data_IF_879142145552
#
_entry.id   IF_879142145552
#
_cell.length_a   1.000
_cell.length_b   1.000
_cell.length_c   1.000
_cell.angle_alpha   90.00
_cell.angle_beta   90.00
_cell.angle_gamma   90.00
#
_symmetry.space_group_name_H-M   'P 1'
#
loop_
_entity.id
_entity.type
_entity.pdbx_description
1 polymer ?
#
# COMPACT_ATOMS: atom_id res chain seq x y z
N UNK A 1 -34.99 41.63 -41.56
CA UNK A 1 -33.88 41.27 -41.45
C UNK A 1 -33.88 41.09 -39.72
N UNK A 2 -34.05 40.05 -39.59
CA UNK A 2 -34.02 39.18 -37.87
C UNK A 2 -32.79 38.49 -37.97
N UNK A 3 -31.64 39.18 -36.92
CA UNK A 3 -30.34 38.59 -36.63
C UNK A 3 -30.48 37.74 -35.81
N UNK A 4 -30.18 36.47 -35.71
CA UNK A 4 -29.96 35.79 -34.46
C UNK A 4 -28.83 35.64 -34.19
N UNK A 5 -28.60 35.78 -32.43
CA UNK A 5 -27.46 36.00 -32.32
C UNK A 5 -27.19 34.53 -31.18
N UNK A 6 -26.40 34.06 -31.83
CA UNK A 6 -26.03 32.47 -31.09
C UNK A 6 -25.24 32.63 -30.39
N UNK A 7 -25.64 32.93 -29.00
CA UNK A 7 -24.85 32.64 -27.63
C UNK A 7 -24.50 30.96 -27.57
N UNK A 8 -22.99 31.32 -27.46
CA UNK A 8 -22.15 29.73 -27.23
C UNK A 8 -21.55 30.04 -25.88
N UNK A 9 -22.50 28.83 -24.89
CA UNK A 9 -22.50 28.49 -23.81
C UNK A 9 -21.04 27.69 -23.32
N UNK A 10 -20.22 27.77 -23.00
CA UNK A 10 -18.75 27.67 -22.64
C UNK A 10 -18.91 26.76 -21.26
N UNK A 11 -19.32 25.54 -21.58
CA UNK A 11 -19.44 24.41 -20.75
C UNK A 11 -17.96 24.15 -20.08
N UNK A 12 -17.40 24.90 -19.29
CA UNK A 12 -16.50 24.37 -18.04
C UNK A 12 -16.58 23.14 -17.42
N UNK A 13 -16.37 22.08 -17.90
CA UNK A 13 -16.43 20.96 -16.72
C UNK A 13 -16.10 21.12 -15.34
N UNK A 14 -16.84 20.68 -14.41
CA UNK A 14 -15.85 20.49 -13.17
C UNK A 14 -14.65 19.97 -13.13
N UNK A 15 -13.87 20.22 -12.27
CA UNK A 15 -12.46 19.65 -12.11
C UNK A 15 -12.99 17.93 -11.48
N UNK A 16 -12.13 17.08 -11.94
CA UNK A 16 -12.11 16.02 -11.64
C UNK A 16 -12.18 15.83 -9.99
N UNK A 17 -12.71 15.62 -9.13
CA UNK A 17 -13.56 15.31 -7.95
C UNK A 17 -12.24 13.95 -7.61
N UNK A 18 -12.21 12.99 -8.25
CA UNK A 18 -11.23 11.60 -8.23
C UNK A 18 -9.61 12.44 -7.79
N UNK A 19 -8.88 12.85 -9.12
CA UNK A 19 -8.11 13.47 -9.00
C UNK A 19 -7.69 13.90 -7.66
N UNK A 20 -8.16 14.90 -7.09
CA UNK A 20 -7.82 15.26 -5.96
C UNK A 20 -8.19 14.94 -4.56
N UNK A 21 -8.86 13.81 -4.63
CA UNK A 21 -8.99 12.93 -3.86
C UNK A 21 -7.71 12.09 -3.55
N UNK A 22 -7.27 11.20 -4.87
CA UNK A 22 -6.09 10.46 -4.63
C UNK A 22 -5.19 11.64 -4.30
N UNK A 23 -4.72 12.33 -4.64
CA UNK A 23 -3.46 13.92 -4.36
C UNK A 23 -3.86 13.92 -3.22
N UNK A 24 -4.82 14.36 -2.50
CA UNK A 24 -5.21 14.18 -1.00
C UNK A 24 -4.38 12.70 0.03
N UNK A 25 -5.00 11.67 -0.15
CA UNK A 25 -4.68 10.68 0.32
C UNK A 25 -2.97 10.07 -0.14
N UNK A 26 -2.11 10.37 -0.99
CA UNK A 26 -1.33 10.21 -0.83
C UNK A 26 -0.54 10.84 -0.25
N UNK A 27 -0.35 12.62 -0.26
CA UNK A 27 0.13 13.45 0.81
C UNK A 27 -0.25 13.06 2.14
N UNK A 28 -1.11 12.41 3.03
CA UNK A 28 -1.60 12.37 4.15
C UNK A 28 -0.90 10.38 4.29
N UNK A 29 -0.44 9.93 3.36
CA UNK A 29 0.17 8.26 3.76
C UNK A 29 1.58 8.79 3.93
N UNK A 30 2.18 9.85 2.90
CA UNK A 30 3.71 10.17 3.15
C UNK A 30 3.96 10.97 4.31
N UNK A 31 2.98 11.71 5.63
CA UNK A 31 2.84 12.32 6.65
C UNK A 31 3.33 10.46 7.06
N UNK A 32 1.81 9.83 6.99
CA UNK A 32 2.20 8.75 8.04
C UNK A 32 3.39 7.82 7.89
N UNK A 33 3.89 7.59 6.88
CA UNK A 33 5.39 7.42 6.34
C UNK A 33 6.54 8.01 6.66
N UNK A 34 6.52 9.48 6.87
CA UNK A 34 7.59 9.95 7.74
C UNK A 34 7.47 10.18 8.90
N UNK A 35 6.44 9.91 9.80
CA UNK A 35 6.24 9.58 10.93
C UNK A 35 7.09 8.16 11.44
N UNK A 36 6.82 7.45 10.64
CA UNK A 36 6.98 6.12 11.11
C UNK A 36 8.31 6.05 10.86
N UNK A 37 9.25 6.43 9.67
CA UNK A 37 10.54 6.17 9.38
C UNK A 37 11.68 6.89 10.42
N UNK A 38 11.06 7.96 10.41
CA UNK A 38 12.16 9.50 11.27
C UNK A 38 12.46 8.72 12.65
N UNK A 39 11.83 7.94 13.50
CA UNK A 39 12.77 7.58 14.49
C UNK A 39 13.50 6.37 14.26
N UNK A 40 13.75 5.73 13.21
CA UNK A 40 14.29 4.38 12.96
C UNK A 40 15.88 5.35 11.92
N UNK A 41 15.75 6.40 11.86
CA UNK A 41 17.03 7.25 11.44
C UNK A 41 15.95 7.59 9.77
N UNK A 42 16.01 9.13 9.76
CA UNK A 42 15.62 9.66 8.73
C UNK A 42 16.39 9.17 7.25
N UNK A 43 15.60 8.59 6.60
CA UNK A 43 16.01 8.12 5.17
C UNK A 43 17.11 9.35 3.95
N UNK A 44 17.86 8.59 3.59
CA UNK A 44 19.25 9.20 3.43
C UNK A 44 18.18 10.05 1.99
N UNK A 45 19.20 10.97 1.12
CA UNK A 45 18.72 11.27 0.23
C UNK A 45 18.20 10.41 -0.76
N UNK A 46 18.47 9.35 -1.29
CA UNK A 46 18.27 8.31 -1.90
C UNK A 46 17.28 7.16 -1.75
N UNK A 47 15.88 7.45 -0.69
CA UNK A 47 15.30 7.23 -0.82
C UNK A 47 14.18 6.82 -1.81
N UNK A 48 14.40 5.39 -2.13
CA UNK A 48 12.52 5.47 -3.27
C UNK A 48 11.49 4.52 -2.50
N UNK A 49 10.88 5.49 -2.64
CA UNK A 49 9.25 4.38 -2.16
C UNK A 49 8.18 4.43 -3.34
N UNK A 50 8.34 3.11 -3.27
CA UNK A 50 7.33 2.68 -4.36
C UNK A 50 6.08 2.30 -3.55
N UNK A 51 4.42 2.09 -3.81
CA UNK A 51 3.22 2.55 -2.80
C UNK A 51 2.11 1.98 -4.20
N UNK A 52 1.66 1.17 -3.38
CA UNK A 52 0.50 0.03 -4.13
C UNK A 52 -0.71 0.26 -3.27
N UNK A 53 -2.30 0.01 -3.67
CA UNK A 53 -3.12 0.22 -2.94
C UNK A 53 -4.25 -1.12 -3.41
N UNK A 54 -4.48 -1.70 -1.95
CA UNK A 54 -5.42 -2.50 -1.87
C UNK A 54 -6.54 -2.60 -0.97
N UNK A 55 -7.65 -2.86 -0.63
CA UNK A 55 -8.66 -3.17 0.47
C UNK A 55 -7.83 -4.66 1.08
N UNK A 56 -7.16 -4.64 2.49
CA UNK A 56 -6.91 -5.71 3.00
C UNK A 56 -7.46 -6.34 3.89
N UNK A 57 -8.68 -5.28 4.51
CA UNK A 57 -9.33 -5.48 5.58
C UNK A 57 -10.70 -5.85 5.35
N UNK A 58 -10.82 -5.63 4.03
CA UNK A 58 -12.53 -5.75 3.54
C UNK A 58 -13.38 -4.38 3.88
N UNK A 59 -12.80 -3.44 4.38
CA UNK A 59 -13.91 -2.32 5.00
C UNK A 59 -14.73 -1.14 3.74
N UNK A 60 -13.73 -1.74 2.13
CA UNK A 60 -14.35 -0.84 1.25
C UNK A 60 -12.88 0.18 0.91
N UNK A 61 -12.31 0.80 1.67
CA UNK A 61 -11.24 1.93 1.28
C UNK A 61 -10.11 0.84 1.47
N UNK A 62 -9.07 1.31 0.79
CA UNK A 62 -8.31 0.99 0.01
C UNK A 62 -7.26 1.13 0.97
N UNK A 63 -6.37 0.19 1.98
CA UNK A 63 -4.96 0.10 2.41
C UNK A 63 -3.70 0.74 1.68
N UNK A 64 -2.27 0.96 2.09
CA UNK A 64 -1.43 1.35 1.32
C UNK A 64 -0.29 0.28 1.74
N UNK A 65 0.19 -0.23 0.77
CA UNK A 65 1.55 -0.85 1.04
C UNK A 65 2.97 -0.19 0.62
N UNK A 66 3.91 0.16 0.89
CA UNK A 66 4.69 0.80 0.93
C UNK A 66 6.23 0.41 0.93
N UNK A 67 6.86 0.06 0.15
CA UNK A 67 8.27 -0.63 -0.67
C UNK A 67 8.88 0.58 0.05
N UNK A 68 9.75 0.33 0.77
CA UNK A 68 11.02 1.01 0.93
C UNK A 68 12.40 0.88 0.19
N UNK A 69 12.71 1.46 -0.81
CA UNK A 69 13.68 1.15 -1.13
C UNK A 69 15.12 2.20 -1.14
N UNK A 70 16.12 1.83 0.08
CA UNK A 70 17.09 2.56 0.48
C UNK A 70 17.80 1.40 1.75
N UNK A 71 19.18 2.31 1.86
CA UNK A 71 20.10 1.51 2.44
C UNK A 71 20.26 1.06 3.33
N UNK A 72 19.55 1.59 4.51
CA UNK A 72 18.98 1.13 5.74
C UNK A 72 17.89 0.17 5.78
N UNK A 73 17.35 0.61 4.85
CA UNK A 73 15.86 -0.65 4.77
C UNK A 73 15.98 -1.86 3.75
N UNK A 74 16.95 -1.67 3.34
CA UNK A 74 17.33 -2.78 2.53
C UNK A 74 18.59 -3.93 2.70
N UNK A 75 18.64 -5.28 2.36
CA UNK A 75 19.91 -5.70 2.95
C UNK A 75 19.80 -7.12 1.28
N UNK A 76 20.84 -7.83 1.71
CA UNK A 76 20.82 -9.06 0.93
C UNK A 76 19.90 -9.76 0.77
N UNK A 77 19.19 -9.93 1.79
CA UNK A 77 17.76 -10.56 1.77
C UNK A 77 16.31 -9.91 1.22
N UNK A 78 16.76 -8.87 0.73
CA UNK A 78 15.41 -7.75 0.29
C UNK A 78 15.57 -6.29 1.08
N UNK A 79 14.14 -6.15 0.85
CA UNK A 79 13.72 -4.39 1.39
C UNK A 79 12.62 -5.18 2.06
N UNK A 80 12.19 -3.47 2.67
CA UNK A 80 10.99 -3.54 3.88
C UNK A 80 9.76 -3.32 2.69
N UNK A 81 8.78 -3.51 3.32
CA UNK A 81 7.24 -3.36 3.03
C UNK A 81 6.68 -2.84 4.05
N UNK A 82 5.79 -1.78 4.22
CA UNK A 82 4.99 -1.36 5.41
C UNK A 82 3.67 -1.61 5.21
N UNK A 83 2.73 -1.77 5.72
CA UNK A 83 1.43 -2.17 5.19
C UNK A 83 1.02 -1.03 6.51
N UNK A 84 0.10 0.27 5.71
CA UNK A 84 -0.89 1.66 6.15
C UNK A 84 -2.02 1.03 5.87
N UNK A 85 -2.71 0.61 7.36
CA UNK A 85 -4.47 0.71 7.13
C UNK A 85 -4.54 2.03 7.22
N UNK A 86 -6.06 2.31 6.30
CA UNK A 86 -6.97 3.26 6.49
C UNK A 86 -7.62 3.34 7.16
N UNK A 87 -7.56 5.03 8.15
CA UNK A 87 -8.44 4.85 9.21
C UNK A 87 -9.87 5.53 9.05
N UNK A 88 -10.80 5.01 8.59
CA UNK A 88 -12.12 5.68 8.71
C UNK A 88 -13.02 6.58 9.75
N UNK A 89 -12.62 6.20 10.80
CA UNK A 89 -13.59 6.32 11.81
C UNK A 89 -13.09 7.85 12.11
N UNK A 90 -13.27 8.95 12.21
CA UNK A 90 -13.08 10.77 12.33
C UNK A 90 -12.61 10.96 13.24
N UNK A 91 -13.07 10.18 14.52
CA UNK A 91 -12.01 10.31 15.41
C UNK A 91 -11.03 10.06 15.71
N UNK A 92 -10.29 8.93 15.20
CA UNK A 92 -9.25 8.01 14.91
C UNK A 92 -8.55 9.41 14.10
N UNK A 93 -8.88 9.54 12.93
CA UNK A 93 -8.46 10.43 11.92
C UNK A 93 -7.79 11.70 12.70
N UNK A 94 -8.96 12.27 13.39
CA UNK A 94 -7.93 13.42 14.03
C UNK A 94 -7.47 13.31 14.71
N UNK A 95 -7.06 12.07 15.86
CA UNK A 95 -5.55 11.80 16.71
C UNK A 95 -4.79 10.99 16.09
N UNK A 96 -4.86 10.29 15.32
CA UNK A 96 -4.05 9.30 14.35
C UNK A 96 -3.46 9.55 13.05
N UNK A 97 -4.16 10.64 12.43
CA UNK A 97 -4.49 10.56 11.35
C UNK A 97 -4.87 9.55 10.18
N UNK A 98 -4.79 10.11 8.73
CA UNK A 98 -5.85 9.06 7.60
C UNK A 98 -5.05 7.64 7.88
N UNK A 99 -3.87 7.23 8.26
CA UNK A 99 -3.08 5.96 7.96
C UNK A 99 -2.26 5.99 9.17
N UNK A 100 -2.49 4.37 9.56
CA UNK A 100 -1.75 3.46 10.82
C UNK A 100 -1.03 2.89 10.26
N UNK A 101 0.49 2.45 10.69
CA UNK A 101 1.01 0.98 10.44
C UNK A 101 0.06 -0.01 10.94
N UNK A 102 0.30 -0.73 10.44
CA UNK A 102 -0.65 -2.26 10.53
C UNK A 102 0.43 -3.34 10.54
N UNK A 103 1.20 -3.36 9.73
CA UNK A 103 2.74 -4.64 10.01
C UNK A 103 3.68 -3.83 9.26
N UNK A 104 5.01 -4.39 9.42
CA UNK A 104 5.81 -3.97 9.01
C UNK A 104 6.78 -5.63 8.20
N UNK A 105 7.31 -5.28 7.28
CA UNK A 105 7.50 -7.31 6.83
C UNK A 105 8.65 -6.78 6.25
N UNK A 106 10.21 -7.25 6.89
CA UNK A 106 11.35 -7.29 6.14
C UNK A 106 11.79 -8.22 5.20
N UNK A 107 12.99 -8.03 4.51
CA UNK A 107 13.64 -9.21 3.66
C UNK A 107 12.26 -9.58 2.22
N UNK A 108 11.80 -8.35 1.86
CA UNK A 108 10.96 -8.90 1.14
C UNK A 108 11.40 -9.00 -0.59
N UNK A 109 11.02 -9.57 -1.46
CA UNK A 109 11.56 -9.91 -2.46
C UNK A 109 10.54 -9.73 -3.80
N UNK A 110 10.55 -9.08 -4.98
CA UNK A 110 9.60 -8.98 -5.78
C UNK A 110 8.30 -8.61 -5.48
N UNK A 111 7.43 -9.28 -6.57
CA UNK A 111 5.96 -9.17 -6.39
C UNK A 111 5.69 -9.44 -4.86
N UNK A 112 4.20 -8.71 -4.58
CA UNK A 112 3.31 -8.91 -3.37
C UNK A 112 2.12 -9.36 -4.33
N UNK A 113 1.46 -10.54 -3.87
CA UNK A 113 -0.13 -10.84 -4.37
C UNK A 113 -0.98 -10.77 -3.40
N UNK A 114 -2.27 -9.95 -3.36
CA UNK A 114 -3.13 -10.00 -2.14
C UNK A 114 -4.29 -11.13 -2.46
N UNK A 115 -4.08 -12.33 -1.99
CA UNK A 115 -4.84 -13.56 -2.12
C UNK A 115 -6.07 -13.10 -1.94
N UNK A 116 -7.00 -14.20 -2.53
CA UNK A 116 -8.22 -14.58 -2.68
C UNK A 116 -8.81 -15.23 -1.15
N UNK A 117 -7.63 -15.20 -0.40
CA UNK A 117 -8.02 -15.92 0.95
C UNK A 117 -8.13 -14.86 2.25
N UNK A 118 -8.21 -15.17 2.97
CA UNK A 118 -8.77 -14.13 4.41
C UNK A 118 -8.22 -14.83 5.47
N UNK A 119 -7.17 -14.21 6.26
CA UNK A 119 -7.35 -14.86 7.83
C UNK A 119 -7.56 -13.88 8.65
N UNK A 120 -8.17 -13.99 10.06
CA UNK A 120 -8.63 -13.13 10.79
C UNK A 120 -9.38 -11.61 10.18
N UNK A 121 -10.32 -11.37 9.08
CA UNK A 121 -10.66 -10.34 8.34
C UNK A 121 -9.82 -9.73 7.42
N UNK A 122 -8.76 -10.17 7.34
CA UNK A 122 -7.53 -9.73 6.56
C UNK A 122 -7.19 -10.57 5.61
N UNK A 123 -7.12 -9.91 4.40
CA UNK A 123 -6.37 -10.43 2.93
C UNK A 123 -4.82 -11.10 3.23
N UNK A 124 -4.68 -12.83 2.82
CA UNK A 124 -3.47 -13.01 3.02
C UNK A 124 -2.92 -12.47 2.13
N UNK A 125 -1.61 -12.29 2.25
CA UNK A 125 -0.08 -12.43 1.50
C UNK A 125 0.44 -13.21 0.78
N UNK A 126 0.75 -13.12 -0.25
CA UNK A 126 1.36 -14.04 -1.00
C UNK A 126 2.79 -13.78 -1.85
N UNK A 127 3.95 -13.88 -1.10
CA UNK A 127 5.25 -13.67 -1.27
C UNK A 127 6.29 -14.34 -1.47
N UNK A 128 7.34 -13.90 -1.97
CA UNK A 128 8.42 -14.81 -2.45
C UNK A 128 9.51 -14.90 -1.25
N UNK A 129 9.69 -16.36 -0.82
CA UNK A 129 9.97 -16.34 0.26
C UNK A 129 11.25 -17.24 -0.35
N UNK A 130 12.67 -18.23 1.14
CA UNK A 130 13.34 -18.76 0.49
C UNK A 130 13.73 -19.53 -0.99
N UNK A 131 14.73 -19.75 -1.68
CA UNK A 131 14.95 -20.44 -2.89
C UNK A 131 13.55 -19.95 -3.78
N UNK A 132 13.27 -19.25 -3.46
CA UNK A 132 12.14 -19.21 -4.81
C UNK A 132 10.75 -19.28 -4.76
N UNK A 133 10.54 -20.25 -3.45
CA UNK A 133 9.04 -20.55 -3.23
C UNK A 133 8.01 -19.60 -2.98
N UNK A 134 6.48 -19.91 -3.48
CA UNK A 134 5.94 -19.19 -2.71
C UNK A 134 5.50 -19.33 -1.04
N UNK A 135 5.37 -17.95 -0.34
CA UNK A 135 4.87 -18.31 0.96
C UNK A 135 3.46 -17.30 1.19
N UNK A 136 2.58 -17.72 1.92
CA UNK A 136 1.94 -17.33 2.58
C UNK A 136 1.90 -16.14 4.01
N UNK A 137 1.63 -15.28 4.07
CA UNK A 137 1.94 -14.14 5.00
C UNK A 137 0.15 -14.12 5.49
N UNK A 138 -0.18 -15.07 6.71
CA UNK A 138 -1.57 -14.64 6.94
C UNK A 138 -1.28 -13.90 8.45
N UNK A 139 -2.55 -12.88 8.27
CA UNK A 139 -2.85 -11.76 9.54
C UNK A 139 -3.20 -12.41 10.80
N UNK A 140 -2.08 -11.79 11.79
CA UNK A 140 -2.26 -12.72 13.05
C UNK A 140 -3.60 -12.03 13.67
N UNK A 141 -4.26 -11.64 14.04
CA UNK A 141 -5.22 -10.65 14.14
C UNK A 141 -4.91 -9.35 14.93
N UNK A 142 -3.52 -9.13 14.57
CA UNK A 142 -2.76 -7.84 14.94
C UNK A 142 -2.09 -7.09 14.21
N UNK A 143 -1.36 -8.42 13.37
CA UNK A 143 -0.15 -7.90 11.88
C UNK A 143 0.01 -8.87 10.81
N UNK A 144 1.18 -9.30 10.40
CA UNK A 144 1.35 -9.79 9.64
C UNK A 144 2.64 -10.30 10.47
N UNK A 145 3.49 -11.78 9.72
CA UNK A 145 4.41 -12.10 9.83
C UNK A 145 5.19 -11.40 9.06
N UNK A 146 6.74 -10.98 10.54
CA UNK A 146 7.81 -9.75 10.13
C UNK A 146 8.71 -10.27 8.97
N UNK A 147 8.29 -11.03 8.38
CA UNK A 147 9.14 -12.30 7.46
C UNK A 147 9.18 -13.39 6.63
N UNK A 148 8.78 -13.33 5.36
CA UNK A 148 8.95 -14.51 4.40
C UNK A 148 9.10 -15.18 4.97
N UNK A 149 10.30 -15.80 5.58
CA UNK A 149 10.78 -17.00 6.37
C UNK A 149 10.07 -17.58 7.29
N UNK A 150 8.92 -16.92 8.05
CA UNK A 150 7.71 -17.04 8.81
C UNK A 150 6.14 -17.21 8.30
N UNK A 151 6.64 -17.33 7.04
CA UNK A 151 5.35 -17.43 6.14
C UNK A 151 5.07 -19.15 5.96
N UNK A 152 3.63 -19.55 5.39
CA UNK A 152 3.27 -20.93 5.62
C UNK A 152 3.95 -21.10 3.89
N UNK A 153 4.91 -22.27 3.93
CA UNK A 153 4.80 -22.59 1.83
C UNK A 153 3.36 -23.01 1.37
N UNK A 154 3.25 -22.04 0.17
CA UNK A 154 2.02 -22.91 -0.87
C UNK A 154 2.84 -23.53 -1.68
N UNK A 155 1.69 -24.25 -1.99
CA UNK A 155 1.43 -25.15 -3.05
C UNK A 155 0.79 -24.85 -4.26
N UNK A 156 1.28 -24.13 -5.29
CA UNK A 156 0.84 -24.10 -6.63
C UNK A 156 0.96 -22.74 -6.85
N UNK A 157 -0.12 -22.13 -8.07
CA UNK A 157 0.00 -21.16 -8.67
C UNK A 157 -0.51 -19.77 -7.30
N UNK A 158 0.45 -19.14 -7.38
CA UNK A 158 -0.16 -17.58 -6.58
C UNK A 158 -1.65 -17.12 -7.23
N UNK A 159 -2.99 -17.20 -6.75
CA UNK A 159 -3.88 -16.29 -6.92
C UNK A 159 -4.32 -15.14 -6.29
N UNK A 160 -4.59 -14.20 -7.32
CA UNK A 160 -4.86 -13.11 -6.55
C UNK A 160 -4.56 -11.84 -7.56
N UNK A 161 -4.45 -10.46 -6.70
CA UNK A 161 -3.89 -8.88 -7.42
C UNK A 161 -2.57 -9.08 -7.33
N UNK A 162 -1.85 -8.68 -7.86
CA UNK A 162 -0.42 -8.71 -7.71
C UNK A 162 -0.19 -7.02 -7.54
N UNK A 163 0.71 -6.88 -6.81
CA UNK A 163 1.55 -6.04 -6.78
C UNK A 163 2.79 -5.56 -6.78
N UNK A 164 3.31 -4.54 -6.85
CA UNK A 164 4.93 -4.37 -7.04
C UNK A 164 5.64 -5.22 -8.09
N UNK A 165 4.83 -5.63 -9.29
CA UNK A 165 4.97 -6.47 -10.59
C UNK A 165 6.41 -6.09 -10.08
N UNK A 166 7.46 -6.65 -11.13
CA UNK A 166 9.02 -6.71 -10.97
C UNK A 166 9.00 -5.53 -12.27
N UNK A 167 9.86 -4.94 -12.32
CA UNK A 167 10.67 -3.72 -13.46
C UNK A 167 11.02 -4.79 -14.17
N UNK A 168 10.49 -4.91 -15.49
CA UNK A 168 10.65 -4.97 -16.46
C UNK A 168 11.88 -4.60 -17.05
#
# INVERSE_FOLDING_TARGET
>A
MFAVLLSLALFLAPPDSSATDTSARQIQLMQAVEAYVTPVGAPSEDVRLRTEWADLNGDGVQDALVYIEAESWCGSGGCTVIVFEAITDSVEVAELGAFRPAAEISLMHGPVVVADTQTEGWADLLVQGDAGSMVRLAFTGETYPMSPSDGIAVAGPATGTTLFAAAE
#
